data_IF_643855648610
#
_entry.id   IF_643855648610
#
_cell.length_a   1.000
_cell.length_b   1.000
_cell.length_c   1.000
_cell.angle_alpha   90.00
_cell.angle_beta   90.00
_cell.angle_gamma   90.00
#
_symmetry.space_group_name_H-M   'P 1'
#
loop_
_entity.id
_entity.type
_entity.pdbx_description
1 polymer ?
#
# COMPACT_ATOMS: atom_id res chain seq x y z
N UNK A 1 35.91 1.62 -16.91
CA UNK A 1 34.70 0.58 -16.51
C UNK A 1 34.47 -0.25 -18.19
N UNK A 2 34.34 -1.78 -16.98
CA UNK A 2 34.65 -3.20 -18.29
C UNK A 2 33.32 -3.03 -19.27
N UNK A 3 33.56 -3.93 -20.24
CA UNK A 3 32.45 -4.49 -20.74
C UNK A 3 31.68 -4.88 -19.83
N UNK A 4 31.92 -6.12 -18.86
CA UNK A 4 31.69 -6.84 -18.19
C UNK A 4 30.49 -5.74 -17.16
N UNK A 5 31.00 -4.64 -16.64
CA UNK A 5 30.61 -4.00 -15.70
C UNK A 5 29.65 -3.48 -16.33
N UNK A 6 29.48 -3.20 -17.42
CA UNK A 6 28.58 -2.40 -18.48
C UNK A 6 27.32 -3.57 -18.50
N UNK A 7 27.65 -4.75 -19.12
CA UNK A 7 26.43 -5.57 -19.51
C UNK A 7 26.18 -6.23 -17.66
N UNK A 8 26.40 -6.65 -17.34
CA UNK A 8 26.35 -6.53 -16.03
C UNK A 8 25.12 -5.68 -15.23
N UNK A 9 25.37 -4.21 -15.17
CA UNK A 9 24.47 -3.28 -15.03
C UNK A 9 23.50 -3.19 -16.04
N UNK A 10 23.46 -3.24 -17.51
CA UNK A 10 22.72 -3.61 -18.65
C UNK A 10 21.52 -4.76 -18.23
N UNK A 11 22.00 -6.28 -17.53
CA UNK A 11 21.77 -7.26 -17.49
C UNK A 11 20.59 -7.19 -16.02
N UNK A 12 21.33 -6.45 -14.98
CA UNK A 12 20.85 -6.32 -13.72
C UNK A 12 19.18 -5.39 -14.14
N UNK A 13 19.80 -4.43 -14.23
CA UNK A 13 18.47 -3.63 -14.99
C UNK A 13 17.43 -4.19 -15.71
N UNK A 14 17.48 -5.18 -15.96
CA UNK A 14 16.03 -6.37 -16.85
C UNK A 14 15.48 -7.10 -16.21
N UNK A 15 15.42 -7.63 -14.78
CA UNK A 15 15.16 -8.35 -14.44
C UNK A 15 14.55 -7.88 -12.72
N UNK A 16 14.73 -6.60 -12.20
CA UNK A 16 14.04 -6.08 -10.83
C UNK A 16 12.80 -5.71 -11.22
N UNK A 17 11.49 -6.61 -10.81
CA UNK A 17 10.21 -6.47 -10.51
C UNK A 17 9.91 -5.08 -9.61
N UNK A 18 9.28 -4.19 -10.45
CA UNK A 18 8.56 -2.98 -9.70
C UNK A 18 7.32 -3.31 -8.92
N UNK A 19 6.51 -2.91 -7.61
CA UNK A 19 5.34 -3.13 -7.10
C UNK A 19 5.22 -1.30 -6.59
N UNK A 20 4.20 -0.84 -6.55
CA UNK A 20 3.71 0.14 -5.86
C UNK A 20 2.51 -0.11 -5.05
N UNK A 21 2.85 -0.04 -3.81
CA UNK A 21 1.80 -0.26 -2.84
C UNK A 21 1.20 1.40 -2.30
N UNK A 22 0.11 0.85 -2.08
CA UNK A 22 -1.26 2.03 -1.84
C UNK A 22 -1.37 1.66 -0.23
N UNK A 23 -1.35 3.05 0.87
CA UNK A 23 -1.96 2.25 2.31
C UNK A 23 -3.00 4.28 1.82
N UNK A 24 -3.91 4.14 2.47
CA UNK A 24 -5.17 4.73 1.94
C UNK A 24 -5.96 5.23 3.64
N UNK A 25 -7.03 5.83 3.02
CA UNK A 25 -8.00 6.17 4.34
C UNK A 25 -7.18 6.77 5.66
N UNK A 26 -5.53 7.43 5.27
CA UNK A 26 -5.03 8.19 5.92
C UNK A 26 -5.89 9.19 7.05
N UNK A 27 -5.46 9.35 8.34
CA UNK A 27 -5.81 10.61 9.58
C UNK A 27 -5.63 11.81 8.81
N UNK A 28 -4.71 11.85 8.42
CA UNK A 28 -3.99 12.99 7.48
C UNK A 28 -3.37 12.78 6.45
N UNK A 29 -2.84 13.93 5.45
CA UNK A 29 -2.14 13.83 4.95
C UNK A 29 -0.30 13.52 4.87
N UNK A 30 -0.10 12.66 4.41
CA UNK A 30 1.11 12.21 4.60
C UNK A 30 1.88 13.24 4.84
N UNK A 31 3.73 13.53 5.55
CA UNK A 31 4.34 14.72 5.78
C UNK A 31 5.69 14.02 4.93
N UNK A 32 5.29 13.05 3.89
CA UNK A 32 6.53 12.36 3.42
C UNK A 32 6.33 13.52 1.70
N UNK A 33 7.60 13.37 1.04
CA UNK A 33 7.56 13.61 -0.12
C UNK A 33 7.94 12.71 -1.30
N UNK A 34 7.22 12.77 -2.27
CA UNK A 34 8.00 12.02 -3.69
C UNK A 34 9.37 12.55 -3.61
N UNK A 35 9.75 10.35 -3.94
CA UNK A 35 11.35 10.64 -3.93
C UNK A 35 12.15 10.54 -2.79
N UNK A 36 11.12 10.75 -1.57
CA UNK A 36 11.93 10.24 -0.48
C UNK A 36 12.00 8.65 -0.78
N UNK A 37 13.29 8.37 0.10
CA UNK A 37 13.24 6.80 0.82
C UNK A 37 12.20 6.54 2.47
N UNK A 38 11.80 5.63 2.25
CA UNK A 38 11.40 4.86 3.37
C UNK A 38 12.08 3.74 3.75
N UNK A 39 12.99 3.08 4.86
CA UNK A 39 13.21 2.38 5.14
C UNK A 39 12.76 1.79 6.07
N UNK A 40 12.69 -0.06 6.79
CA UNK A 40 12.20 -0.58 6.99
C UNK A 40 11.67 0.15 8.68
N UNK A 41 10.84 0.61 9.10
CA UNK A 41 10.13 0.55 10.53
C UNK A 41 10.09 2.37 10.38
N UNK A 42 10.10 3.08 9.35
CA UNK A 42 9.67 4.35 8.98
C UNK A 42 7.98 4.31 9.15
N UNK A 43 7.59 5.42 9.94
CA UNK A 43 6.38 5.65 10.01
C UNK A 43 5.58 5.81 8.52
N UNK A 44 4.39 5.21 7.93
CA UNK A 44 4.26 5.61 6.41
C UNK A 44 3.39 7.01 6.77
N UNK A 45 2.33 6.80 7.81
CA UNK A 45 1.54 7.39 8.11
C UNK A 45 0.40 6.86 9.54
N UNK A 46 -0.53 7.50 9.63
CA UNK A 46 -1.82 7.25 10.83
C UNK A 46 -2.86 6.56 10.30
N UNK A 47 -3.16 5.49 10.69
CA UNK A 47 -4.59 4.98 10.48
C UNK A 47 -5.71 5.69 10.70
N UNK A 48 -6.79 6.09 9.80
CA UNK A 48 -7.92 7.15 9.71
C UNK A 48 -9.30 6.40 9.30
N UNK A 49 -9.94 7.50 8.71
CA UNK A 49 -10.88 7.14 7.91
C UNK A 49 -11.38 8.26 6.91
N UNK A 50 -10.31 8.93 6.46
CA UNK A 50 -10.75 10.04 5.68
C UNK A 50 -11.29 9.04 4.07
N UNK A 51 -11.84 10.16 3.17
CA UNK A 51 -12.27 9.44 1.76
C UNK A 51 -13.73 8.83 1.74
N UNK A 52 -14.08 7.55 1.27
CA UNK A 52 -15.48 6.98 1.21
C UNK A 52 -14.78 6.26 2.30
N UNK A 53 -14.77 6.24 3.32
CA UNK A 53 -14.56 5.23 4.40
C UNK A 53 -15.73 5.35 5.76
N UNK A 54 -16.32 3.83 6.09
CA UNK A 54 -17.73 3.98 7.14
C UNK A 54 -17.23 3.89 8.28
N UNK A 55 -15.81 3.25 8.29
CA UNK A 55 -15.22 3.00 9.79
C UNK A 55 -13.31 3.46 9.55
N UNK A 56 -12.76 3.45 11.15
CA UNK A 56 -10.93 3.72 11.42
C UNK A 56 -10.44 2.19 10.73
N UNK A 57 -9.75 2.41 9.49
CA UNK A 57 -9.00 1.37 8.93
C UNK A 57 -8.46 1.60 7.88
N UNK A 58 -7.14 0.87 7.97
CA UNK A 58 -6.11 1.03 6.88
C UNK A 58 -6.62 0.32 5.00
N UNK A 59 -7.20 0.61 4.72
CA UNK A 59 -7.07 0.00 2.86
C UNK A 59 -5.36 0.08 2.50
N UNK A 60 -5.10 -1.28 2.07
CA UNK A 60 -3.83 -1.78 1.71
C UNK A 60 -4.29 -2.50 0.22
N UNK A 61 -3.64 -1.65 -0.59
CA UNK A 61 -3.44 -2.82 -1.79
C UNK A 61 -1.99 -2.16 -2.78
N UNK A 62 -1.63 -3.52 -3.90
CA UNK A 62 -0.25 -3.29 -4.31
C UNK A 62 -0.57 -3.85 -5.77
N UNK A 63 -0.33 -3.23 -6.66
CA UNK A 63 0.16 -3.17 -8.19
C UNK A 63 1.19 -3.24 -8.55
N UNK A 64 1.64 -4.08 -9.96
CA UNK A 64 3.15 -4.19 -10.73
C UNK A 64 3.59 -2.53 -11.05
N UNK A 65 4.75 -2.86 -11.08
CA UNK A 65 4.91 -1.21 -11.67
C UNK A 65 4.56 -0.21 -10.85
N UNK A 66 5.49 1.07 -10.94
CA UNK A 66 5.76 2.19 -10.70
C UNK A 66 4.23 2.78 -11.16
N UNK A 67 3.40 3.65 -10.64
CA UNK A 67 2.28 4.47 -10.57
C UNK A 67 2.74 5.86 -9.86
N UNK A 68 2.62 6.48 -11.01
CA UNK A 68 2.90 7.93 -11.51
C UNK A 68 1.61 8.92 -10.95
N UNK A 69 0.50 8.32 -10.62
CA UNK A 69 -0.70 9.02 -11.08
C UNK A 69 -1.75 8.12 -10.15
N UNK A 70 -2.83 8.20 -9.20
CA UNK A 70 -3.57 7.74 -8.87
C UNK A 70 -4.30 6.76 -9.52
N UNK A 71 -4.75 5.31 -9.04
CA UNK A 71 -5.85 4.37 -9.61
C UNK A 71 -6.82 4.18 -8.76
N UNK A 72 -7.39 3.60 -9.19
CA UNK A 72 -9.12 3.41 -8.72
C UNK A 72 -9.25 1.59 -9.01
N UNK A 73 -10.28 1.65 -7.92
CA UNK A 73 -10.70 -0.52 -8.01
C UNK A 73 -10.82 -0.49 -9.58
N UNK A 74 -11.53 0.62 -10.30
CA UNK A 74 -12.14 0.06 -11.39
C UNK A 74 -11.11 -0.45 -12.75
N UNK A 75 -9.50 -0.19 -12.29
CA UNK A 75 -8.40 -0.17 -12.91
C UNK A 75 -7.87 -1.24 -12.48
N UNK A 76 -8.30 -1.75 -11.84
CA UNK A 76 -8.07 -3.53 -11.06
C UNK A 76 -9.28 -4.40 -11.44
N UNK A 77 -9.95 -3.98 -11.41
CA UNK A 77 -11.02 -5.22 -11.97
C UNK A 77 -11.09 -5.47 -13.14
N UNK A 78 -10.90 -4.14 -14.27
CA UNK A 78 -10.71 -4.46 -15.55
C UNK A 78 -9.30 -4.84 -16.32
N UNK A 79 -7.90 -4.81 -15.86
CA UNK A 79 -6.88 -5.59 -15.88
C UNK A 79 -5.83 -4.25 -16.13
N UNK A 80 -6.41 -3.01 -16.24
CA UNK A 80 -5.82 -2.08 -16.39
C UNK A 80 -4.20 -1.57 -15.39
N UNK A 81 -4.56 -2.44 -14.30
CA UNK A 81 -3.46 -2.53 -13.34
C UNK A 81 -3.68 -4.20 -12.82
N UNK A 82 -2.51 -4.45 -12.83
CA UNK A 82 -2.05 -6.08 -12.35
C UNK A 82 -2.18 -5.34 -11.27
N UNK A 83 -2.62 -6.01 -9.88
CA UNK A 83 -2.91 -6.25 -9.01
C UNK A 83 -1.86 -7.36 -8.18
N UNK A 84 -1.51 -7.09 -7.41
CA UNK A 84 0.03 -8.25 -6.18
C UNK A 84 -0.71 -8.56 -4.91
N UNK A 85 -1.71 -9.63 -5.23
CA UNK A 85 -1.76 -9.51 -3.68
C UNK A 85 -1.13 -11.07 -3.17
N UNK A 86 0.31 -11.73 -3.83
CA UNK A 86 1.52 -11.95 -3.14
C UNK A 86 2.24 -10.67 -2.51
N UNK A 87 2.76 -9.84 -3.12
CA UNK A 87 3.22 -8.63 -2.34
C UNK A 87 2.85 -7.95 -1.71
N UNK A 88 1.34 -7.96 -1.56
CA UNK A 88 0.84 -7.50 -0.86
C UNK A 88 0.33 -8.29 0.78
N UNK A 89 0.37 -9.83 0.53
CA UNK A 89 0.57 -10.72 1.75
C UNK A 89 1.66 -10.22 2.91
N UNK A 90 2.49 -9.82 2.06
CA UNK A 90 4.06 -9.69 2.99
C UNK A 90 4.04 -8.50 3.93
N UNK A 91 3.15 -7.43 3.28
CA UNK A 91 2.54 -6.36 4.66
C UNK A 91 1.49 -6.85 5.46
N UNK A 92 1.07 -7.89 5.63
CA UNK A 92 0.55 -8.41 6.52
C UNK A 92 1.36 -9.01 7.43
N UNK A 93 1.82 -8.32 8.82
CA UNK A 93 2.56 -9.17 9.95
C UNK A 93 2.47 -7.83 10.92
N UNK A 94 3.11 -8.07 12.34
CA UNK A 94 2.68 -7.86 13.62
C UNK A 94 3.74 -6.35 13.25
N UNK A 95 4.59 -5.81 12.68
CA UNK A 95 5.49 -5.26 12.06
C UNK A 95 4.67 -3.72 11.82
N UNK A 96 3.59 -4.33 10.61
CA UNK A 96 2.95 -3.02 10.46
C UNK A 96 2.02 -2.04 11.26
N UNK A 97 1.56 -2.25 12.17
CA UNK A 97 0.82 -1.56 13.74
C UNK A 97 2.13 -1.73 14.60
N UNK A 98 2.99 -2.36 15.28
CA UNK A 98 3.38 -3.18 16.28
C UNK A 98 3.09 -4.16 16.84
N UNK A 99 1.60 -4.60 16.22
CA UNK A 99 0.85 -5.90 17.16
C UNK A 99 0.23 -5.98 15.77
N UNK A 100 -0.83 -7.79 16.10
CA UNK A 100 -0.97 -8.37 15.37
C UNK A 100 -2.41 -7.60 14.25
N UNK A 101 -2.32 -7.72 12.88
CA UNK A 101 -3.44 -6.81 11.98
C UNK A 101 -4.70 -8.04 11.94
N UNK A 102 -5.72 -7.12 11.79
CA UNK A 102 -6.93 -8.10 12.14
C UNK A 102 -7.40 -7.82 10.60
N UNK A 103 -7.54 -8.94 9.72
CA UNK A 103 -8.52 -8.71 8.32
C UNK A 103 -9.89 -8.10 8.54
N UNK A 104 -10.86 -7.06 8.14
CA UNK A 104 -11.89 -7.26 8.11
C UNK A 104 -12.75 -6.84 6.94
N UNK A 105 -11.58 -6.78 5.88
CA UNK A 105 -12.30 -6.92 4.23
C UNK A 105 -10.88 -7.80 3.87
N UNK A 106 -11.25 -8.57 3.25
CA UNK A 106 -10.34 -10.20 2.79
C UNK A 106 -10.33 -9.05 1.29
N UNK A 107 -9.05 -10.18 0.53
CA UNK A 107 -8.88 -9.55 -1.08
C UNK A 107 -9.84 -10.31 -1.73
N UNK A 108 -10.42 -9.76 -2.54
CA UNK A 108 -11.68 -10.24 -3.29
C UNK A 108 -13.25 -10.90 -2.83
N UNK A 109 -12.97 -10.56 -1.28
CA UNK A 109 -14.27 -10.12 -0.77
C UNK A 109 -15.79 -10.59 -1.10
N UNK A 110 -16.28 -11.41 -1.43
CA UNK A 110 -17.51 -12.22 -1.78
C UNK A 110 -18.64 -11.11 -1.25
N UNK A 111 -18.44 -10.54 -0.09
CA UNK A 111 -19.95 -10.04 0.80
C UNK A 111 -19.62 -8.16 0.37
N UNK A 112 -18.28 -8.05 0.00
CA UNK A 112 -18.36 -6.88 -0.29
C UNK A 112 -18.38 -6.85 -2.18
N UNK A 113 -18.04 -7.65 -2.37
CA UNK A 113 -18.85 -7.78 -4.23
C UNK A 113 -20.22 -7.46 -4.12
N UNK A 114 -20.84 -8.64 -3.06
CA UNK A 114 -22.70 -8.40 -3.16
C UNK A 114 -23.14 -7.03 -2.88
N UNK A 115 -22.61 -6.46 -1.73
CA UNK A 115 -22.81 -5.26 -1.28
C UNK A 115 -22.47 -4.29 -2.21
N UNK A 116 -20.97 -3.81 -2.78
CA UNK A 116 -20.46 -2.67 -3.93
C UNK A 116 -20.79 -2.78 -5.04
N UNK A 117 -20.78 -3.76 -5.55
CA UNK A 117 -20.62 -4.56 -6.95
C UNK A 117 -19.27 -3.86 -7.23
N UNK A 118 -18.38 -4.37 -6.59
CA UNK A 118 -17.07 -4.38 -7.16
C UNK A 118 -15.82 -5.21 -6.50
N UNK A 119 -14.56 -5.55 -6.94
CA UNK A 119 -13.74 -6.59 -6.39
C UNK A 119 -12.72 -5.87 -5.60
N UNK A 120 -13.35 -6.39 -4.32
CA UNK A 120 -11.52 -6.07 -3.04
C UNK A 120 -10.80 -6.01 -3.27
N UNK A 121 -9.51 -5.49 -4.53
CA UNK A 121 -8.52 -5.68 -4.72
C UNK A 121 -7.38 -5.57 -3.47
N UNK A 122 -7.76 -5.27 -2.67
CA UNK A 122 -6.72 -4.85 -1.67
C UNK A 122 -7.36 -5.66 0.39
N UNK A 123 -6.59 -5.64 1.13
CA UNK A 123 -7.39 -5.63 2.76
C UNK A 123 -7.64 -4.31 3.41
N UNK A 124 -8.76 -4.60 3.90
CA UNK A 124 -8.87 -4.03 5.03
C UNK A 124 -8.27 -4.12 6.32
N UNK A 125 -7.09 -3.47 7.02
CA UNK A 125 -6.76 -3.64 8.06
C UNK A 125 -7.03 -3.13 9.22
N UNK A 126 -7.00 -3.60 10.78
CA UNK A 126 -7.00 -3.09 11.86
C UNK A 126 -5.84 -3.75 12.45
N UNK A 127 -5.35 -2.62 13.82
CA UNK A 127 -5.03 -3.44 14.99
C UNK A 127 -5.46 -4.13 15.78
N UNK A 128 -5.12 -5.11 15.99
CA UNK A 128 -6.01 -6.19 17.04
C UNK A 128 -6.54 -5.59 18.20
N UNK A 129 -5.87 -4.51 18.91
CA UNK A 129 -5.71 -3.84 19.86
C UNK A 129 -7.11 -2.48 19.93
N UNK A 130 -7.26 -2.60 18.59
CA UNK A 130 -8.22 -1.11 18.17
C UNK A 130 -9.33 -0.67 19.08
N UNK A 131 -10.16 -1.64 19.73
CA UNK A 131 -10.98 -1.40 20.43
C UNK A 131 -10.59 -0.59 22.07
N UNK A 132 -9.16 -1.00 22.55
CA UNK A 132 -8.87 -1.14 23.68
C UNK A 132 -7.63 0.29 23.95
N UNK A 133 -7.09 0.69 22.74
CA UNK A 133 -6.20 1.56 22.74
C UNK A 133 -6.29 1.98 21.00
N UNK A 134 -5.37 3.55 20.75
CA UNK A 134 -5.09 4.34 19.55
C UNK A 134 -3.43 4.09 19.59
N UNK A 135 -2.98 3.60 20.50
CA UNK A 135 -1.29 3.60 20.10
C UNK A 135 -0.37 3.18 19.05
N UNK A 136 -1.25 1.66 18.72
CA UNK A 136 -1.16 1.05 17.64
C UNK A 136 -1.26 2.11 16.05
N UNK A 137 -1.86 3.10 16.16
CA UNK A 137 -2.95 3.30 14.40
C UNK A 137 -1.59 4.26 13.85
N UNK A 138 -0.19 3.94 14.19
CA UNK A 138 0.97 3.99 13.49
C UNK A 138 1.16 2.93 12.17
N UNK A 139 0.92 3.15 11.18
CA UNK A 139 1.23 2.61 10.14
C UNK A 139 2.91 2.25 9.70
N UNK A 140 3.50 1.47 10.31
CA UNK A 140 4.81 1.24 9.28
C UNK A 140 4.95 0.63 8.26
N UNK A 141 6.69 0.85 7.48
CA UNK A 141 7.22 0.40 6.76
C UNK A 141 7.44 -1.13 7.32
N UNK A 142 6.91 -1.46 6.76
CA UNK A 142 7.56 -3.19 7.45
C UNK A 142 8.35 -4.20 6.44
N UNK A 143 8.68 -3.16 5.18
CA UNK A 143 9.47 -4.21 3.91
C UNK A 143 11.08 -4.03 4.54
N UNK A 144 11.44 -5.60 4.12
CA UNK A 144 13.02 -5.73 4.37
C UNK A 144 13.91 -4.95 2.98
N UNK A 145 13.02 -4.19 1.78
CA UNK A 145 13.46 -3.85 0.72
C UNK A 145 12.99 -2.16 1.11
N UNK A 146 13.90 -1.09 0.80
CA UNK A 146 13.64 -0.23 0.38
C UNK A 146 12.66 0.52 -0.64
N UNK A 147 11.66 1.45 -0.02
CA UNK A 147 10.45 1.95 -0.49
C UNK A 147 10.83 3.35 -1.15
N UNK A 148 10.12 3.68 -2.33
CA UNK A 148 10.27 5.17 -2.46
C UNK A 148 8.85 5.90 -2.94
N UNK A 149 8.99 7.13 -2.17
CA UNK A 149 7.05 7.20 -2.43
C UNK A 149 7.23 7.91 -3.42
N UNK A 150 5.90 7.39 -4.56
CA UNK A 150 5.75 7.43 -5.51
C UNK A 150 5.23 8.69 -5.77
N UNK A 151 4.22 8.94 -4.85
CA UNK A 151 2.83 9.75 -4.67
C UNK A 151 2.58 10.04 -3.67
N UNK A 152 1.71 11.26 -2.86
CA UNK A 152 1.02 11.40 -1.95
C UNK A 152 -0.06 12.14 -2.48
N UNK A 153 -1.26 11.97 -2.17
CA UNK A 153 -2.97 12.23 -2.44
C UNK A 153 -3.55 12.47 -1.50
N UNK A 154 -4.12 13.86 -1.72
CA UNK A 154 -5.23 14.07 -0.82
C UNK A 154 -7.08 13.60 -2.09
N UNK A 155 -7.67 12.69 -2.00
CA UNK A 155 -8.76 12.40 -2.34
C UNK A 155 -9.90 12.02 -1.79
N UNK A 156 -10.60 13.01 -1.29
CA UNK A 156 -11.62 13.31 -0.74
C UNK A 156 -13.17 12.30 -0.86
N UNK A 157 -13.15 12.20 -2.38
CA UNK A 157 -14.06 11.33 -2.89
C UNK A 157 -13.94 10.12 -3.53
N UNK A 158 -12.62 9.61 -2.61
CA UNK A 158 -12.08 8.33 -3.11
C UNK A 158 -11.46 7.73 -2.38
N UNK A 159 -10.59 7.39 -1.78
CA UNK A 159 -9.42 6.87 -0.91
C UNK A 159 -9.21 7.85 -0.02
N UNK A 160 -9.37 9.42 -0.12
CA UNK A 160 -9.23 10.14 1.18
C UNK A 160 -7.52 10.23 0.85
N UNK A 161 -7.18 10.53 2.56
CA UNK A 161 -5.20 10.58 2.29
C UNK A 161 -4.88 9.41 1.91
N UNK A 162 -3.40 9.28 0.82
CA UNK A 162 -2.81 7.98 0.77
C UNK A 162 -1.40 8.43 0.55
N UNK A 163 -0.89 7.19 0.55
CA UNK A 163 0.59 7.58 0.17
C UNK A 163 0.74 6.26 -0.65
N UNK A 164 1.26 6.86 -1.78
CA UNK A 164 1.97 5.05 -3.04
C UNK A 164 3.36 5.43 -2.46
N UNK A 165 3.74 3.83 -2.75
CA UNK A 165 5.60 3.75 -2.50
C UNK A 165 5.56 2.73 -3.37
N UNK A 166 6.69 2.86 -4.04
CA UNK A 166 7.29 1.82 -5.30
C UNK A 166 8.36 1.31 -4.31
N UNK A 167 8.40 0.04 -4.40
CA UNK A 167 9.51 -0.67 -4.41
C UNK A 167 9.97 -1.92 -5.20
N UNK A 168 11.42 -2.21 -4.85
CA UNK A 168 11.49 -3.26 -5.87
C UNK A 168 12.14 -4.67 -5.59
N UNK A 169 11.87 -5.50 -6.28
CA UNK A 169 11.89 -7.71 -5.92
C UNK A 169 12.49 -7.79 -6.67
#
# INVERSE_FOLDING_TARGET
>A
MTEFEYWSKYIYRRITMKYTVRFAHLESKPKWKVGEVLTRGDIVGIMGTTGQSTALHLHIDCVEGEQKQPYKLIDLSNGNKVSSSHQLFFFIDKELFGVDPVITTEYNDTEYLKTYGKLHRGYDLVPSDRHQTREHYAIHWNRSKEGIVSLVVDDPKGYGNCIYITFEV
#
